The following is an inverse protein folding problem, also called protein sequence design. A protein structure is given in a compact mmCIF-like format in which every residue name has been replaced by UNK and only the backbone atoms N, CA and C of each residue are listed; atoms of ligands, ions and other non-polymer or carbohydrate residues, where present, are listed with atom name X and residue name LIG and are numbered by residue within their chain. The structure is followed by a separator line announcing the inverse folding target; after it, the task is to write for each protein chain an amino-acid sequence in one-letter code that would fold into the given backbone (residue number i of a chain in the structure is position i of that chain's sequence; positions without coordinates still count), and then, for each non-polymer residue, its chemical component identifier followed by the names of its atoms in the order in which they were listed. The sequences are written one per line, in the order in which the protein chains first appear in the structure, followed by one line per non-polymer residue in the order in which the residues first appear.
data_IF_400343881852
#
_entry.id   IF_400343881852
#
_cell.length_a   1.000
_cell.length_b   1.000
_cell.length_c   1.000
_cell.angle_alpha   90.00
_cell.angle_beta   90.00
_cell.angle_gamma   90.00
#
_symmetry.space_group_name_H-M   'P 1'
#
loop_
_entity.id
_entity.type
_entity.pdbx_description
1 polymer ?
#
# COMPACT_ATOMS: atom_id res chain seq x y z
N UNK A 1 9.59 -28.76 -17.32
CA UNK A 1 10.43 -28.35 -16.54
C UNK A 1 9.33 -27.03 -15.91
N UNK A 2 9.54 -26.53 -14.61
CA UNK A 2 8.66 -25.38 -14.43
C UNK A 2 9.90 -24.58 -13.88
N UNK A 3 10.39 -23.51 -15.48
CA UNK A 3 10.81 -22.49 -15.26
C UNK A 3 10.48 -21.09 -13.92
N UNK A 4 11.09 -20.85 -13.39
CA UNK A 4 11.50 -19.71 -11.95
C UNK A 4 11.31 -18.86 -13.09
N UNK A 5 10.77 -18.44 -14.25
CA UNK A 5 10.44 -16.93 -15.03
C UNK A 5 9.14 -16.12 -15.10
N UNK A 6 9.45 -14.88 -14.74
CA UNK A 6 8.56 -13.96 -14.93
C UNK A 6 8.02 -14.33 -16.17
N UNK A 7 7.21 -14.05 -16.88
CA UNK A 7 6.71 -14.01 -18.07
C UNK A 7 5.80 -12.54 -18.57
N UNK A 8 5.80 -12.35 -19.87
CA UNK A 8 4.75 -11.42 -20.16
C UNK A 8 3.49 -12.11 -20.35
N UNK A 9 2.49 -11.94 -20.15
CA UNK A 9 1.10 -12.50 -20.11
C UNK A 9 0.16 -11.77 -21.09
N UNK A 10 0.14 -10.41 -20.64
CA UNK A 10 -0.90 -9.43 -21.31
C UNK A 10 -0.10 -8.22 -21.83
N UNK A 11 0.04 -7.39 -23.11
CA UNK A 11 0.30 -5.97 -23.42
C UNK A 11 -1.04 -4.88 -24.22
N UNK A 12 -2.21 -5.33 -23.54
CA UNK A 12 -3.55 -4.94 -24.13
C UNK A 12 -3.60 -3.32 -23.93
N UNK A 13 -4.20 -3.05 -24.78
CA UNK A 13 -4.52 -1.51 -24.39
C UNK A 13 -5.37 -1.39 -23.90
N UNK A 14 -5.48 -0.65 -22.87
CA UNK A 14 -6.20 -0.37 -21.51
C UNK A 14 -6.57 0.63 -21.07
N UNK A 15 -7.77 1.37 -21.09
CA UNK A 15 -8.35 1.89 -20.33
C UNK A 15 -8.70 2.05 -19.14
N UNK A 16 -9.28 3.01 -18.68
CA UNK A 16 -9.45 2.51 -16.71
C UNK A 16 -10.83 1.36 -16.37
N UNK A 17 -11.79 2.18 -17.46
CA UNK A 17 -12.93 1.46 -17.74
C UNK A 17 -12.94 0.05 -17.64
N UNK A 18 -12.02 -0.71 -18.43
CA UNK A 18 -11.34 -1.88 -18.82
C UNK A 18 -10.79 -2.44 -18.02
N UNK A 19 -9.62 -1.95 -16.55
CA UNK A 19 -8.13 -2.11 -16.08
C UNK A 19 -9.14 -3.51 -15.18
N UNK A 20 -10.70 -3.27 -14.29
CA UNK A 20 -11.04 -4.08 -13.51
C UNK A 20 -11.20 -5.62 -14.17
N UNK A 21 -11.75 -5.50 -16.07
CA UNK A 21 -11.99 -6.80 -16.10
C UNK A 21 -10.21 -7.52 -16.46
N UNK A 22 -9.44 -6.62 -16.66
CA UNK A 22 -7.75 -7.14 -17.32
C UNK A 22 -7.73 -8.03 -15.96
N UNK A 23 -8.02 -7.91 -14.62
CA UNK A 23 -7.71 -9.09 -13.49
C UNK A 23 -8.43 -9.79 -13.18
N UNK A 24 -7.36 -11.25 -13.40
CA UNK A 24 -8.30 -12.43 -13.41
C UNK A 24 -8.43 -12.50 -11.60
N UNK A 25 -9.48 -13.45 -11.72
CA UNK A 25 -10.19 -13.98 -10.69
C UNK A 25 -9.59 -15.41 -10.22
N UNK A 26 -8.93 -16.01 -10.94
CA UNK A 26 -8.36 -16.83 -10.47
C UNK A 26 -6.78 -17.54 -10.46
N UNK A 27 -6.01 -16.02 -10.48
CA UNK A 27 -4.41 -16.79 -10.44
C UNK A 27 -4.23 -14.97 -10.13
N UNK A 28 -2.28 -15.01 -9.24
CA UNK A 28 -2.28 -14.22 -8.99
C UNK A 28 -1.18 -13.33 -9.94
N UNK A 29 -1.48 -11.89 -10.35
CA UNK A 29 -0.80 -11.04 -11.64
C UNK A 29 -0.25 -9.85 -11.25
N UNK A 30 0.86 -9.58 -11.77
CA UNK A 30 1.51 -8.03 -11.62
C UNK A 30 1.18 -7.52 -12.71
N UNK A 31 0.39 -5.97 -12.98
CA UNK A 31 -0.04 -5.61 -13.89
C UNK A 31 1.36 -4.02 -13.70
N UNK A 32 1.75 -3.00 -14.78
CA UNK A 32 1.69 -1.85 -15.10
C UNK A 32 0.65 -0.61 -15.72
N UNK A 33 -0.03 -0.09 -15.30
CA UNK A 33 -0.72 0.51 -16.12
C UNK A 33 -0.39 1.91 -15.72
N UNK A 34 -0.80 2.89 -16.97
CA UNK A 34 -0.71 3.83 -17.07
C UNK A 34 -2.03 4.61 -16.88
N UNK A 35 -1.65 5.27 -15.73
CA UNK A 35 -3.03 6.04 -15.26
C UNK A 35 -2.66 6.84 -15.60
N UNK A 36 -3.91 7.94 -16.65
CA UNK A 36 -4.33 9.43 -16.83
C UNK A 36 -4.79 9.80 -16.46
N UNK A 37 -4.90 10.66 -15.74
CA UNK A 37 -5.78 11.56 -14.59
C UNK A 37 -5.02 13.26 -14.35
N UNK A 38 -6.03 13.92 -14.32
CA UNK A 38 -6.32 15.33 -14.04
C UNK A 38 -6.33 15.44 -12.35
N UNK A 39 -4.97 16.05 -11.69
CA UNK A 39 -4.96 16.58 -10.34
C UNK A 39 -4.29 18.11 -10.28
N UNK A 40 -4.87 18.63 -10.01
CA UNK A 40 -5.03 20.56 -9.24
C UNK A 40 -4.54 20.99 -10.66
N UNK A 41 -5.48 20.80 -11.67
CA UNK A 41 -5.47 21.53 -12.75
C UNK A 41 -4.60 20.93 -13.55
N UNK A 42 -3.65 20.26 -13.72
CA UNK A 42 -2.28 19.77 -14.54
C UNK A 42 -3.08 18.35 -15.29
N UNK A 43 -2.88 17.84 -16.43
CA UNK A 43 -3.01 16.52 -16.77
C UNK A 43 -1.56 15.66 -16.16
N UNK A 44 -1.20 14.48 -15.89
CA UNK A 44 -0.97 13.27 -15.40
C UNK A 44 -0.87 12.28 -15.93
N UNK A 45 -0.10 11.63 -16.38
CA UNK A 45 0.24 10.25 -16.73
C UNK A 45 1.21 9.74 -15.62
N UNK A 46 0.80 8.74 -14.73
CA UNK A 46 1.46 8.18 -13.76
C UNK A 46 1.55 6.80 -13.82
N UNK A 47 2.47 6.04 -13.83
CA UNK A 47 2.95 4.82 -13.95
C UNK A 47 2.13 4.07 -12.36
N UNK A 48 1.45 3.04 -12.21
CA UNK A 48 0.64 2.92 -11.41
C UNK A 48 0.87 1.21 -11.58
N UNK A 49 2.21 0.64 -10.20
CA UNK A 49 2.17 -0.89 -10.24
C UNK A 49 0.86 -1.48 -9.06
N UNK A 50 0.26 -2.69 -9.80
CA UNK A 50 -0.72 -3.35 -8.96
C UNK A 50 -0.11 -5.06 -8.67
N UNK A 51 -0.17 -5.11 -7.54
CA UNK A 51 -0.17 -6.80 -7.63
C UNK A 51 -2.08 -7.52 -7.26
N UNK A 52 -2.54 -8.43 -8.14
CA UNK A 52 -3.55 -8.58 -7.92
C UNK A 52 -3.57 -10.04 -7.00
N UNK A 53 -4.26 -10.58 -6.11
CA UNK A 53 -4.07 -11.79 -5.37
C UNK A 53 -5.40 -11.95 -4.82
N UNK A 54 -6.31 -13.16 -5.99
CA UNK A 54 -7.77 -13.63 -5.58
C UNK A 54 -7.32 -14.39 -3.94
N UNK A 55 -6.84 -14.12 -3.23
CA UNK A 55 -7.01 -14.94 -1.70
C UNK A 55 -6.26 -16.46 -2.08
N UNK A 56 -6.82 -17.05 -0.96
CA UNK A 56 -6.88 -18.57 -0.92
C UNK A 56 -7.17 -19.41 -2.52
N UNK A 57 -7.75 -18.68 -3.57
CA UNK A 57 -8.27 -19.80 -5.04
C UNK A 57 -6.61 -19.51 -5.17
N UNK A 58 -5.49 -18.89 -4.77
CA UNK A 58 -4.08 -19.14 -5.69
C UNK A 58 -3.60 -20.30 -4.50
N UNK A 59 -2.58 -21.12 -4.57
CA UNK A 59 -1.71 -22.61 -4.11
C UNK A 59 -1.00 -21.04 -3.18
N UNK A 60 -0.73 -21.82 -2.10
CA UNK A 60 0.48 -21.32 -0.86
C UNK A 60 1.96 -21.13 -1.96
N UNK A 61 2.40 -22.33 -2.59
CA UNK A 61 3.46 -21.58 -3.09
C UNK A 61 3.55 -20.88 -4.15
N UNK A 62 2.39 -20.53 -5.25
CA UNK A 62 2.22 -19.02 -5.92
C UNK A 62 1.82 -17.75 -4.82
N UNK A 63 1.29 -17.76 -4.05
CA UNK A 63 1.37 -16.42 -3.28
C UNK A 63 2.66 -16.29 -2.66
N UNK A 64 3.19 -16.99 -2.48
CA UNK A 64 4.92 -16.87 -1.78
C UNK A 64 5.45 -15.99 -2.96
N UNK A 65 5.84 -16.82 -4.09
CA UNK A 65 6.33 -16.65 -5.70
C UNK A 65 5.93 -15.63 -5.77
N UNK A 66 4.60 -14.77 -5.74
CA UNK A 66 4.12 -13.22 -6.22
C UNK A 66 4.26 -12.56 -5.33
N UNK A 67 4.75 -12.94 -4.11
CA UNK A 67 5.05 -11.91 -2.37
C UNK A 67 6.40 -11.75 -2.98
N UNK A 68 7.50 -12.57 -3.20
CA UNK A 68 8.77 -12.65 -2.57
C UNK A 68 9.40 -12.04 -3.96
N UNK A 69 8.94 -12.49 -5.42
CA UNK A 69 9.05 -11.70 -6.69
C UNK A 69 9.19 -10.33 -7.31
N UNK A 70 8.28 -9.84 -6.20
CA UNK A 70 8.25 -8.50 -6.39
C UNK A 70 8.50 -7.79 -5.95
N UNK A 71 9.21 -7.60 -5.26
CA UNK A 71 10.53 -6.30 -5.12
C UNK A 71 11.57 -6.63 -5.99
N UNK A 72 12.28 -7.71 -6.26
CA UNK A 72 13.46 -7.57 -7.67
C UNK A 72 12.59 -6.70 -8.94
N UNK A 73 11.37 -7.17 -9.18
CA UNK A 73 10.95 -7.09 -10.32
C UNK A 73 10.79 -5.60 -10.30
N UNK A 74 10.10 -4.87 -9.36
CA UNK A 74 10.35 -3.34 -9.03
C UNK A 74 11.64 -2.89 -9.22
N UNK A 75 12.33 -3.02 -8.42
CA UNK A 75 13.97 -2.84 -8.76
C UNK A 75 14.59 -2.75 -10.16
N UNK A 76 14.39 -3.92 -11.04
CA UNK A 76 14.58 -3.98 -12.45
C UNK A 76 13.50 -3.01 -13.44
N UNK A 77 12.92 -2.86 -12.63
CA UNK A 77 12.25 -1.41 -13.76
C UNK A 77 12.47 -0.21 -13.21
N UNK A 78 12.46 -0.27 -12.37
CA UNK A 78 12.98 1.62 -11.55
C UNK A 78 14.69 1.71 -12.14
N UNK A 79 15.32 0.52 -11.68
CA UNK A 79 16.99 1.07 -11.87
C UNK A 79 17.24 0.37 -13.93
N UNK A 80 16.81 -0.04 -14.24
CA UNK A 80 17.39 -0.72 -15.94
C UNK A 80 16.53 -0.02 -16.28
N UNK A 81 14.73 0.19 -16.73
CA UNK A 81 14.01 0.44 -17.33
C UNK A 81 13.68 2.46 -17.20
N UNK A 82 14.25 2.99 -15.98
CA UNK A 82 14.24 3.96 -15.57
C UNK A 82 12.48 4.61 -15.81
N UNK A 83 11.66 3.33 -15.17
CA UNK A 83 9.83 3.52 -15.30
C UNK A 83 9.98 3.99 -13.50
N UNK A 84 9.28 5.17 -13.41
CA UNK A 84 8.96 5.98 -12.24
C UNK A 84 7.50 5.38 -12.03
N UNK A 85 7.86 4.49 -10.94
CA UNK A 85 6.08 4.11 -10.47
C UNK A 85 6.12 4.82 -9.32
N UNK A 86 4.48 5.57 -9.47
CA UNK A 86 4.36 6.52 -8.19
C UNK A 86 3.68 5.66 -6.95
N UNK A 87 3.09 4.40 -7.47
CA UNK A 87 2.32 3.79 -6.44
C UNK A 87 2.21 2.81 -7.08
N UNK A 88 2.12 1.76 -5.57
CA UNK A 88 2.55 0.35 -5.50
C UNK A 88 1.35 -0.32 -5.00
N UNK A 89 0.15 -0.87 -5.68
CA UNK A 89 -1.11 -1.14 -5.21
C UNK A 89 -1.01 -2.49 -4.67
N UNK A 90 -1.66 -3.03 -3.75
CA UNK A 90 -1.87 -4.16 -3.51
C UNK A 90 -3.45 -4.96 -3.32
N UNK A 91 -4.33 -5.37 -4.26
CA UNK A 91 -5.71 -5.61 -4.36
C UNK A 91 -5.89 -7.59 -4.30
N UNK A 92 -7.36 -7.38 -3.69
CA UNK A 92 -7.64 -9.06 -3.70
C UNK A 92 -8.50 -9.39 -5.17
N UNK A 93 -9.33 -8.45 -5.17
CA UNK A 93 -10.40 -8.09 -6.73
C UNK A 93 -10.31 -6.98 -7.09
N UNK A 94 -10.15 -6.96 -8.51
CA UNK A 94 -10.40 -5.93 -9.68
C UNK A 94 -11.77 -5.18 -9.57
N UNK A 95 -12.40 -5.86 -9.11
CA UNK A 95 -13.76 -4.79 -8.99
C UNK A 95 -13.45 -3.56 -7.99
N UNK A 96 -12.59 -3.34 -7.31
CA UNK A 96 -12.16 -1.78 -6.49
C UNK A 96 -11.29 -1.37 -7.02
N UNK A 97 -11.14 -1.12 -8.13
CA UNK A 97 -9.81 -0.52 -8.90
C UNK A 97 -11.10 0.53 -9.58
N UNK A 98 -11.64 1.33 -9.04
CA UNK A 98 -12.87 2.26 -9.39
C UNK A 98 -11.40 3.65 -9.56
N UNK A 99 -11.96 4.58 -10.66
CA UNK A 99 -11.58 5.64 -10.46
C UNK A 99 -10.84 6.59 -9.54
N UNK A 100 -12.36 6.46 -8.79
CA UNK A 100 -12.40 7.23 -7.62
C UNK A 100 -10.95 6.59 -6.31
N UNK A 101 -10.90 5.25 -5.94
CA UNK A 101 -9.75 4.30 -5.67
C UNK A 101 -8.23 4.98 -6.41
N UNK A 102 -8.22 4.69 -7.36
CA UNK A 102 -6.91 5.47 -8.09
C UNK A 102 -5.93 6.63 -7.50
N UNK A 103 -7.13 7.46 -7.75
CA UNK A 103 -6.99 9.08 -7.07
C UNK A 103 -7.04 8.88 -6.10
N UNK A 104 -7.14 8.28 -5.05
CA UNK A 104 -6.85 8.26 -3.75
C UNK A 104 -6.10 7.79 -3.24
N UNK A 105 -5.25 6.22 -3.98
CA UNK A 105 -4.17 5.62 -3.94
C UNK A 105 -3.14 6.67 -4.29
N UNK A 106 -3.20 7.46 -5.30
CA UNK A 106 -2.08 8.33 -6.01
C UNK A 106 -1.89 9.77 -5.19
N UNK A 107 -3.05 9.93 -4.95
CA UNK A 107 -3.37 11.27 -4.31
C UNK A 107 -3.90 10.96 -2.74
N UNK A 108 -3.50 10.68 -1.57
CA UNK A 108 -4.08 10.67 -0.54
C UNK A 108 -4.63 11.95 0.01
N UNK A 109 -5.86 11.99 0.49
CA UNK A 109 -6.27 13.06 1.34
C UNK A 109 -5.52 13.46 2.33
N UNK A 110 -5.15 14.35 2.57
CA UNK A 110 -4.92 14.85 4.45
C UNK A 110 -5.89 15.11 5.33
N UNK A 111 -5.79 13.75 6.55
CA UNK A 111 -6.70 13.88 7.14
C UNK A 111 -6.64 14.64 8.42
N UNK A 112 -8.00 15.73 8.21
CA UNK A 112 -7.33 16.69 9.23
C UNK A 112 -8.01 16.10 10.41
N UNK A 113 -7.16 16.89 11.35
CA UNK A 113 -7.17 16.52 12.84
C UNK A 113 -7.85 15.59 13.17
N UNK A 114 -7.40 14.44 13.40
CA UNK A 114 -8.36 13.58 14.43
C UNK A 114 -8.69 14.04 15.51
N UNK A 115 -10.02 14.38 15.37
CA UNK A 115 -11.11 14.55 16.65
C UNK A 115 -10.64 13.54 17.73
N UNK A 116 -10.06 14.57 18.98
CA UNK A 116 -9.87 13.63 20.18
C UNK A 116 -11.23 13.93 20.96
N UNK A 117 -12.03 13.02 21.31
CA UNK A 117 -13.15 13.18 22.28
C UNK A 117 -12.63 13.34 23.60
N UNK A 118 -13.33 14.08 24.06
CA UNK A 118 -12.85 14.77 25.54
C UNK A 118 -12.89 13.83 26.68
N UNK A 119 -11.57 14.04 27.45
CA UNK A 119 -11.61 12.91 28.56
C UNK A 119 -12.62 13.28 29.27
N UNK A 120 -13.23 12.32 29.56
CA UNK A 120 -14.37 12.23 30.81
C UNK A 120 -13.81 13.13 32.03
N UNK A 121 -15.01 14.15 32.87
CA UNK A 121 -14.63 14.86 34.08
C UNK A 121 -13.77 13.66 34.97
N UNK A 122 -12.67 14.32 35.50
CA UNK A 122 -12.42 13.63 36.62
C UNK A 122 -12.96 13.12 37.84
N UNK A 123 -12.52 12.83 38.77
CA UNK A 123 -12.91 12.65 39.88
C UNK A 123 -13.53 13.84 40.91
N UNK A 124 -14.85 13.91 41.29
CA UNK A 124 -14.90 14.75 41.68
C UNK A 124 -14.75 14.92 43.58
N UNK A 125 -13.79 16.24 44.22
CA UNK A 125 -13.37 16.63 45.16
C UNK A 125 -11.40 16.42 45.06
N UNK A 126 -10.49 16.30 43.91
CA UNK A 126 -9.37 16.22 43.76
C UNK A 126 -8.99 17.17 44.51
N UNK A 127 -8.29 16.90 45.81
CA UNK A 127 -7.52 18.06 46.32
C UNK A 127 -5.57 17.84 45.68
N UNK A 128 -5.34 18.38 45.34
CA UNK A 128 -3.89 19.07 44.89
C UNK A 128 -3.70 18.58 43.15
N UNK A 129 -2.62 19.59 42.90
CA UNK A 129 -2.16 19.54 41.90
C UNK A 129 -1.67 18.31 40.88
N UNK A 130 -1.31 17.85 40.09
CA UNK A 130 -0.76 16.52 39.17
C UNK A 130 0.03 16.57 39.29
N UNK A 131 1.02 15.36 40.18
CA UNK A 131 2.20 15.32 40.27
C UNK A 131 3.13 13.96 39.14
N UNK A 132 4.30 14.58 38.73
CA UNK A 132 4.71 13.55 38.07
C UNK A 132 4.98 12.55 39.12
N UNK A 133 5.28 11.55 38.63
CA UNK A 133 5.40 9.99 39.21
C UNK A 133 6.47 9.86 38.81
N UNK A 134 7.90 10.21 38.92
CA UNK A 134 8.92 9.70 38.36
C UNK A 134 9.48 8.32 39.23
N UNK A 135 9.78 7.28 38.68
CA UNK A 135 10.04 6.36 39.10
C UNK A 135 11.87 6.61 39.75
N UNK A 136 12.29 5.55 40.35
CA UNK A 136 13.41 5.95 41.36
C UNK A 136 14.37 5.66 40.56
N UNK A 137 15.23 6.33 39.64
CA UNK A 137 16.31 5.30 38.89
C UNK A 137 17.31 4.65 40.33
N UNK A 138 17.53 3.13 39.45
CA UNK A 138 18.00 2.25 40.39
C UNK A 138 19.85 3.03 40.07
N UNK A 139 20.20 3.66 41.41
CA UNK A 139 22.04 3.96 40.95
C UNK A 139 22.94 3.01 41.08
N UNK A 140 23.15 2.44 40.08
CA UNK A 140 24.27 1.55 40.23
C UNK A 140 25.37 2.07 40.88
N UNK A 141 25.15 0.98 41.99
CA UNK A 141 26.75 0.87 43.33
C UNK A 141 27.48 0.83 42.53
N UNK A 142 29.05 2.07 42.57
CA UNK A 142 30.45 1.89 42.31
C UNK A 142 30.48 0.39 42.77
N UNK A 143 31.40 -0.62 42.41
CA UNK A 143 31.99 -2.00 42.33
C UNK A 143 33.45 -0.81 42.77
N UNK A 144 33.71 -1.54 44.45
CA UNK A 144 34.99 -1.44 44.86
C UNK A 144 35.32 -2.80 45.04
#
# INVERSE_FOLDING_TARGET
MNNEIIVLVSALPTELKDLPRRIPKNSARYHFFLYKHSHEGDYLESIVFIYSMPGYVCSIRERMLYSSCKSPLLEIAERQLWIQIIRKIEIDDGDKLTAEFLYEEVHPKQHAHKQSFAKPKGPVGKRGIRRLIRDPVETETPID
#
